data_IF_971622564514
#
_entry.id   IF_971622564514
#
_cell.length_a   1.000
_cell.length_b   1.000
_cell.length_c   1.000
_cell.angle_alpha   90.00
_cell.angle_beta   90.00
_cell.angle_gamma   90.00
#
_symmetry.space_group_name_H-M   'P 1'
#
loop_
_entity.id
_entity.type
_entity.pdbx_description
1 polymer ?
#
# COMPACT_ATOMS: atom_id res chain seq x y z
N UNK A 1 1.65 23.20 -15.63
CA UNK A 1 2.95 23.09 -15.24
C UNK A 1 2.78 22.08 -13.82
N UNK A 2 1.78 22.14 -13.24
CA UNK A 2 1.97 21.05 -11.32
C UNK A 2 1.37 19.61 -11.82
N UNK A 3 0.29 19.68 -13.29
CA UNK A 3 -0.56 18.67 -13.50
C UNK A 3 0.71 17.53 -14.78
N UNK A 4 2.33 18.35 -15.42
CA UNK A 4 3.18 17.23 -15.81
C UNK A 4 4.40 17.03 -14.47
N UNK A 5 3.99 17.47 -13.84
CA UNK A 5 4.86 16.86 -12.61
C UNK A 5 4.21 15.95 -12.43
N UNK A 6 2.83 15.99 -11.57
CA UNK A 6 1.82 14.62 -11.14
C UNK A 6 2.09 13.64 -12.20
N UNK A 7 1.45 13.87 -13.30
CA UNK A 7 1.29 12.65 -14.64
C UNK A 7 3.04 12.29 -14.68
N UNK A 8 3.96 12.72 -14.90
CA UNK A 8 5.32 12.13 -14.95
C UNK A 8 5.62 11.82 -13.48
N UNK A 9 5.12 11.75 -12.43
CA UNK A 9 5.15 10.96 -10.69
C UNK A 9 4.44 9.80 -10.99
N UNK A 10 3.09 10.21 -11.85
CA UNK A 10 2.08 8.97 -11.46
C UNK A 10 2.51 8.02 -12.44
N UNK A 11 3.72 7.95 -13.64
CA UNK A 11 4.00 7.42 -14.70
C UNK A 11 5.28 6.75 -13.76
N UNK A 12 5.99 7.71 -13.30
CA UNK A 12 7.21 7.33 -12.32
C UNK A 12 6.88 6.16 -11.82
N UNK A 13 5.79 6.53 -10.86
CA UNK A 13 5.49 5.34 -9.50
C UNK A 13 5.05 4.25 -10.11
N UNK A 14 3.77 4.60 -10.95
CA UNK A 14 2.61 3.26 -11.17
C UNK A 14 3.58 2.48 -12.14
N UNK A 15 3.98 2.79 -13.21
CA UNK A 15 4.25 1.78 -14.07
C UNK A 15 5.62 1.47 -13.68
N UNK A 16 6.58 1.27 -13.40
CA UNK A 16 7.45 0.38 -12.98
C UNK A 16 7.12 -0.22 -11.86
N UNK A 17 5.91 -0.03 -10.82
CA UNK A 17 5.62 -1.22 -10.23
C UNK A 17 4.54 -2.25 -10.47
N UNK A 18 3.95 -1.98 -11.67
CA UNK A 18 3.86 -3.33 -12.46
C UNK A 18 4.71 -4.29 -12.80
N UNK A 19 5.80 -3.75 -13.00
CA UNK A 19 6.93 -4.10 -13.43
C UNK A 19 7.77 -5.05 -12.66
N UNK A 20 7.84 -4.43 -11.26
CA UNK A 20 8.83 -4.78 -10.04
C UNK A 20 7.82 -6.36 -9.30
N UNK A 21 6.63 -6.32 -9.67
CA UNK A 21 5.62 -7.11 -8.93
C UNK A 21 5.19 -8.09 -9.69
N UNK A 22 5.51 -7.53 -11.30
CA UNK A 22 4.92 -9.39 -11.70
C UNK A 22 5.34 -10.41 -11.81
N UNK A 23 5.94 -10.81 -10.95
CA UNK A 23 6.47 -12.33 -10.44
C UNK A 23 5.76 -13.03 -9.48
N UNK A 24 4.96 -12.23 -8.74
CA UNK A 24 4.19 -13.21 -7.73
C UNK A 24 2.79 -13.47 -8.62
N UNK A 25 2.76 -15.19 -7.89
CA UNK A 25 1.27 -15.54 -7.69
C UNK A 25 0.27 -15.09 -7.61
N UNK A 26 -1.07 -14.81 -8.37
CA UNK A 26 -2.18 -14.29 -8.78
C UNK A 26 -2.93 -14.95 -7.56
N UNK A 27 -3.58 -13.98 -7.01
CA UNK A 27 -4.33 -14.82 -5.67
C UNK A 27 -5.81 -15.16 -6.13
N UNK A 28 -5.64 -15.08 -7.61
CA UNK A 28 -7.20 -15.63 -8.34
C UNK A 28 -8.20 -15.29 -7.72
N UNK A 29 -8.17 -13.77 -7.06
CA UNK A 29 -9.64 -13.48 -6.48
C UNK A 29 -10.33 -12.41 -7.12
N UNK A 30 -11.46 -11.86 -7.32
CA UNK A 30 -11.96 -10.45 -7.63
C UNK A 30 -12.65 -9.77 -6.68
N UNK A 31 -12.88 -8.36 -6.97
CA UNK A 31 -13.44 -7.95 -6.14
C UNK A 31 -14.83 -8.42 -5.35
N UNK A 32 -15.78 -8.62 -6.53
CA UNK A 32 -17.33 -9.52 -6.05
C UNK A 32 -16.87 -10.58 -4.84
N UNK A 33 -15.48 -11.95 -4.97
CA UNK A 33 -15.37 -12.87 -4.18
C UNK A 33 -15.06 -12.03 -2.66
N UNK A 34 -13.95 -11.25 -2.46
CA UNK A 34 -13.24 -10.25 -1.83
C UNK A 34 -14.22 -9.82 -0.84
N UNK A 35 -15.61 -9.21 -1.80
CA UNK A 35 -16.78 -8.14 -1.10
C UNK A 35 -17.60 -9.43 -0.14
N UNK A 36 -17.55 -11.13 -0.29
CA UNK A 36 -18.05 -12.09 0.18
C UNK A 36 -17.65 -12.74 1.39
N UNK A 37 -16.27 -12.17 1.98
CA UNK A 37 -15.89 -12.22 3.28
C UNK A 37 -17.05 -11.11 4.32
N UNK A 38 -16.54 -11.60 5.77
CA UNK A 38 -17.45 -11.32 6.64
C UNK A 38 -16.96 -9.55 6.25
N UNK A 39 -17.88 -9.05 7.16
CA UNK A 39 -17.89 -7.43 6.95
C UNK A 39 -16.53 -7.16 8.30
N UNK A 40 -15.88 -6.16 8.26
CA UNK A 40 -14.99 -5.65 8.73
C UNK A 40 -13.36 -6.75 8.96
N UNK A 41 -13.68 -7.95 7.37
CA UNK A 41 -12.42 -8.54 7.20
C UNK A 41 -11.52 -7.95 6.64
N UNK A 42 -10.14 -8.33 6.47
CA UNK A 42 -9.22 -8.13 5.74
C UNK A 42 -9.83 -8.17 4.35
N UNK A 43 -10.41 -9.46 3.63
CA UNK A 43 -10.94 -9.35 2.46
C UNK A 43 -11.78 -8.63 2.29
N UNK A 44 -12.73 -8.51 2.89
CA UNK A 44 -14.01 -7.41 2.90
C UNK A 44 -14.04 -6.00 2.59
N UNK A 45 -12.71 -5.44 3.16
CA UNK A 45 -12.35 -4.10 3.36
C UNK A 45 -11.45 -3.99 2.30
N UNK A 46 -10.54 -4.87 1.95
CA UNK A 46 -9.83 -5.24 0.69
C UNK A 46 -10.79 -4.53 -0.65
N UNK A 47 -12.28 -5.18 -0.90
CA UNK A 47 -13.15 -5.31 -1.61
C UNK A 47 -13.21 -4.11 -1.88
N UNK A 48 -13.99 -3.76 -0.47
CA UNK A 48 -14.41 -2.15 -0.41
C UNK A 48 -13.39 -1.30 -0.72
N UNK A 49 -12.10 -1.22 -0.55
CA UNK A 49 -11.24 -0.07 -1.20
C UNK A 49 -10.93 -0.21 -2.63
N UNK A 50 -11.01 -1.41 -3.00
CA UNK A 50 -11.19 -1.55 -4.58
C UNK A 50 -12.14 -0.82 -5.34
N UNK A 51 -13.20 -1.29 -4.62
CA UNK A 51 -14.87 -0.84 -5.46
C UNK A 51 -14.68 0.80 -5.35
N UNK A 52 -14.33 1.06 -4.11
CA UNK A 52 -14.63 2.86 -3.79
C UNK A 52 -13.23 3.59 -4.48
N UNK A 53 -12.68 2.72 -5.24
CA UNK A 53 -11.66 3.78 -5.86
C UNK A 53 -11.63 3.15 -7.44
N UNK A 54 -12.71 2.30 -7.68
CA UNK A 54 -13.03 1.82 -9.34
C UNK A 54 -11.91 1.07 -9.55
N UNK A 55 -11.30 -0.13 -8.74
CA UNK A 55 -10.41 -0.44 -9.12
C UNK A 55 -10.80 -2.07 -9.23
N UNK A 56 -9.91 -2.82 -9.89
CA UNK A 56 -9.87 -4.50 -9.92
C UNK A 56 -8.49 -5.03 -9.42
N UNK A 57 -9.09 -6.01 -8.50
CA UNK A 57 -7.87 -6.48 -8.16
C UNK A 57 -6.58 -7.04 -9.33
N UNK A 58 -5.51 -6.75 -8.65
CA UNK A 58 -4.16 -6.32 -10.32
C UNK A 58 -3.59 -8.19 -9.78
N UNK A 59 -3.71 -8.99 -10.53
CA UNK A 59 -2.74 -9.70 -10.35
C UNK A 59 -1.59 -9.34 -10.04
N UNK A 60 -0.67 -9.88 -8.61
CA UNK A 60 0.50 -9.81 -8.27
C UNK A 60 0.67 -8.21 -7.67
N UNK A 61 -0.66 -7.37 -7.74
CA UNK A 61 -0.17 -6.39 -6.94
C UNK A 61 -1.21 -6.20 -5.27
N UNK A 62 -1.76 -7.82 -5.39
CA UNK A 62 -2.99 -7.71 -4.19
C UNK A 62 -2.34 -7.08 -2.85
N UNK A 63 -1.17 -7.78 -2.70
CA UNK A 63 -0.44 -8.05 -1.13
C UNK A 63 -0.33 -6.10 -1.05
N UNK A 64 -0.16 -5.11 -2.28
CA UNK A 64 0.25 -3.93 -2.33
C UNK A 64 -1.07 -2.95 -1.61
N UNK A 65 -2.39 -3.44 -2.31
CA UNK A 65 -4.04 -2.79 -1.83
C UNK A 65 -4.04 -3.06 -0.18
N UNK A 66 -3.26 -4.41 0.04
CA UNK A 66 -3.51 -4.59 1.36
C UNK A 66 -2.88 -3.49 2.22
N UNK A 67 -1.93 -3.03 2.17
CA UNK A 67 -1.29 -1.95 2.65
C UNK A 67 -2.16 -0.89 2.96
N UNK A 68 -2.67 -0.38 1.93
CA UNK A 68 -3.60 0.63 1.80
C UNK A 68 -4.60 0.91 3.05
N UNK A 69 -5.47 -1.14 2.80
CA UNK A 69 -6.40 -0.87 3.83
C UNK A 69 -5.63 -0.82 5.41
N UNK A 70 -4.76 -1.39 5.51
CA UNK A 70 -4.07 -1.77 6.98
C UNK A 70 -3.57 -0.41 7.51
N UNK A 71 -2.82 0.18 6.57
CA UNK A 71 -2.34 1.40 6.64
C UNK A 71 -2.87 3.12 7.31
N UNK A 72 -3.97 2.71 6.40
CA UNK A 72 -5.27 3.70 6.18
C UNK A 72 -4.73 5.21 5.37
N UNK A 73 -3.44 4.66 4.88
CA UNK A 73 -2.91 5.76 3.79
C UNK A 73 -3.38 5.49 2.38
N UNK A 74 -3.86 6.61 1.92
CA UNK A 74 -4.90 6.31 0.27
C UNK A 74 -3.92 5.94 -0.99
N UNK A 75 -4.23 6.44 -2.29
CA UNK A 75 -3.92 6.40 -3.35
C UNK A 75 -3.54 7.44 -3.93
N UNK A 76 -3.52 8.77 -3.46
CA UNK A 76 -2.92 9.70 -4.26
C UNK A 76 -1.44 9.86 -4.29
N UNK A 77 -0.46 10.58 -5.16
CA UNK A 77 0.85 10.37 -5.54
C UNK A 77 1.30 10.63 -4.05
N UNK A 78 1.04 11.40 -3.65
CA UNK A 78 1.91 11.86 -2.14
C UNK A 78 1.50 11.23 -0.75
N UNK A 79 0.47 10.14 -1.40
CA UNK A 79 0.23 8.84 -0.39
C UNK A 79 0.62 7.67 -0.61
N UNK A 80 1.50 7.74 -1.66
CA UNK A 80 1.82 6.21 -2.54
C UNK A 80 3.20 6.38 -2.12
N UNK A 81 3.87 7.58 -1.98
CA UNK A 81 5.29 8.44 -1.45
C UNK A 81 5.07 7.77 -0.01
N UNK A 82 3.87 8.35 0.69
CA UNK A 82 3.79 8.22 2.50
C UNK A 82 3.76 6.67 2.86
N UNK A 83 3.34 5.94 2.14
CA UNK A 83 3.16 4.31 1.99
C UNK A 83 4.70 3.73 1.98
N UNK A 84 5.28 4.53 0.96
CA UNK A 84 6.66 4.03 0.81
C UNK A 84 7.71 4.30 2.40
N UNK A 85 7.10 5.67 2.63
CA UNK A 85 8.13 5.99 3.77
C UNK A 85 7.95 4.91 4.93
N UNK A 86 6.36 4.54 5.14
CA UNK A 86 5.84 3.80 5.99
C UNK A 86 6.59 2.23 6.07
N UNK A 87 6.57 1.86 4.60
CA UNK A 87 7.00 0.23 4.56
C UNK A 87 8.66 0.21 4.92
N UNK A 88 9.35 1.60 4.22
CA UNK A 88 10.79 1.56 5.04
C UNK A 88 10.93 1.12 6.13
N UNK A 89 10.00 2.42 7.16
CA UNK A 89 10.39 2.29 8.38
C UNK A 89 9.67 0.81 8.84
N UNK A 90 8.58 0.24 8.28
CA UNK A 90 8.32 -1.17 9.10
C UNK A 90 9.59 -2.63 8.40
N UNK A 91 10.71 -1.92 7.85
CA UNK A 91 11.69 -2.77 7.56
C UNK A 91 11.55 -3.24 6.18
N UNK A 92 10.18 -2.91 5.26
CA UNK A 92 10.37 -3.59 4.12
C UNK A 92 11.34 -2.96 2.89
N UNK A 93 13.15 -2.88 2.30
CA UNK A 93 13.77 -2.18 1.75
C UNK A 93 13.72 -3.63 0.22
N UNK A 94 13.19 -2.68 -0.53
CA UNK A 94 13.15 -2.93 -1.74
C UNK A 94 13.80 -1.81 -2.66
N UNK A 95 14.65 -1.65 -4.11
CA UNK A 95 14.73 -0.47 -4.66
C UNK A 95 13.67 0.11 -5.11
N UNK A 96 12.44 -0.73 -5.19
CA UNK A 96 11.48 0.29 -5.51
C UNK A 96 10.77 0.88 -4.43
N UNK A 97 11.17 0.96 -3.05
CA UNK A 97 10.58 1.54 -1.75
C UNK A 97 11.77 2.86 -2.07
N UNK A 98 13.00 2.98 -2.59
CA UNK A 98 14.41 3.69 -2.38
C UNK A 98 13.74 4.30 -3.91
N UNK A 99 13.50 4.01 -4.68
CA UNK A 99 13.19 4.98 -6.17
C UNK A 99 11.87 5.77 -5.50
N UNK A 100 11.02 5.85 -5.26
CA UNK A 100 9.78 6.52 -4.52
C UNK A 100 10.34 6.99 -3.24
N UNK A 101 10.76 7.12 -2.46
CA UNK A 101 11.16 7.46 -1.50
C UNK A 101 12.17 8.64 -2.14
N UNK A 102 13.36 8.41 -2.60
CA UNK A 102 13.96 9.63 -3.42
C UNK A 102 13.05 10.65 -4.26
N UNK A 103 12.53 9.90 -5.00
CA UNK A 103 11.76 11.19 -5.88
C UNK A 103 10.36 11.71 -5.24
N UNK A 104 10.03 11.38 -3.85
CA UNK A 104 9.26 12.26 -3.33
C UNK A 104 9.73 13.00 -2.27
N UNK A 105 11.33 12.84 -1.97
CA UNK A 105 12.33 14.03 -1.37
C UNK A 105 12.33 15.16 -2.18
N UNK A 106 12.71 14.67 -3.32
CA UNK A 106 12.99 15.48 -4.50
C UNK A 106 11.78 16.46 -5.13
N UNK A 107 10.89 15.66 -5.34
CA UNK A 107 9.66 16.68 -5.88
C UNK A 107 8.40 16.98 -4.87
N UNK A 108 8.29 16.69 -3.60
CA UNK A 108 7.20 17.68 -2.60
C UNK A 108 8.49 17.44 -1.35
N UNK A 109 9.12 18.42 -1.28
CA UNK A 109 10.20 18.96 -0.26
C UNK A 109 9.34 19.59 1.00
N UNK A 110 8.26 20.14 0.73
CA UNK A 110 6.94 20.69 1.91
C UNK A 110 6.06 19.40 2.94
N UNK A 111 6.50 18.02 2.07
CA UNK A 111 5.98 16.86 2.69
C UNK A 111 6.87 16.57 3.33
N UNK A 112 8.49 16.97 3.57
CA UNK A 112 8.99 15.75 4.39
C UNK A 112 8.96 15.64 5.90
N UNK A 113 8.14 16.46 6.59
CA UNK A 113 7.90 16.07 7.98
C UNK A 113 6.85 14.77 8.33
N UNK A 114 5.79 15.01 6.93
CA UNK A 114 4.81 14.01 6.99
C UNK A 114 5.51 12.83 6.77
N UNK A 115 6.41 12.40 5.45
CA UNK A 115 7.47 11.51 5.26
C UNK A 115 7.92 10.90 6.42
N UNK A 116 8.84 11.82 7.39
CA UNK A 116 9.49 11.18 8.57
C UNK A 116 8.50 10.88 9.44
N UNK A 117 6.89 11.35 9.48
CA UNK A 117 5.97 10.53 10.59
C UNK A 117 5.57 9.68 10.08
N UNK A 118 5.18 8.97 9.06
CA UNK A 118 4.81 7.94 8.24
C UNK A 118 5.92 7.10 8.81
N UNK A 119 7.23 7.18 8.50
CA UNK A 119 8.18 6.53 8.79
C UNK A 119 8.51 5.80 9.84
N UNK A 120 8.18 7.10 11.06
CA UNK A 120 8.32 6.91 12.13
C UNK A 120 6.81 5.76 13.19
N UNK A 121 5.77 5.90 12.14
CA UNK A 121 4.63 4.97 12.13
C UNK A 121 5.64 3.72 12.16
N UNK A 122 5.74 3.42 10.70
CA UNK A 122 6.21 2.06 10.28
C UNK A 122 7.24 1.49 11.09
N UNK A 123 7.93 2.53 11.91
CA UNK A 123 8.97 1.86 12.56
C UNK A 123 8.55 1.53 14.33
N UNK A 124 6.91 1.89 14.59
CA UNK A 124 7.05 1.64 15.98
C UNK A 124 5.61 0.51 15.31
N UNK A 125 5.03 -0.04 14.08
CA UNK A 125 4.64 -1.16 14.00
C UNK A 125 5.74 -2.64 14.08
N UNK A 126 5.01 -3.48 14.70
CA UNK A 126 5.77 -4.73 14.21
C UNK A 126 5.59 -5.11 12.96
N UNK A 127 6.79 -5.64 12.04
CA UNK A 127 7.13 -6.30 10.77
C UNK A 127 5.71 -6.63 10.32
N UNK A 128 5.42 -6.69 9.10
CA UNK A 128 4.13 -6.92 9.03
C UNK A 128 4.37 -7.09 7.42
N UNK A 129 5.28 -6.50 6.81
CA UNK A 129 5.27 -6.37 5.34
C UNK A 129 5.27 -7.62 4.37
N UNK A 130 5.91 -8.62 4.98
CA UNK A 130 6.17 -9.85 4.48
C UNK A 130 4.83 -10.98 5.14
N UNK A 131 4.16 -10.72 5.66
CA UNK A 131 3.15 -11.61 5.77
C UNK A 131 2.68 -12.27 4.97
N UNK A 132 1.90 -13.54 4.70
CA UNK A 132 1.33 -14.36 4.16
C UNK A 132 -0.49 -13.54 3.78
N UNK A 133 -0.67 -12.37 3.37
CA UNK A 133 -1.87 -11.61 3.19
C UNK A 133 -3.32 -12.48 2.67
N UNK A 134 -3.20 -13.49 1.87
CA UNK A 134 -3.74 -13.87 1.30
C UNK A 134 -5.03 -15.26 2.45
N UNK A 135 -3.89 -15.52 3.29
CA UNK A 135 -4.46 -16.46 4.09
C UNK A 135 -5.20 -16.01 5.62
N UNK A 136 -5.48 -14.63 5.22
CA UNK A 136 -5.40 -13.61 6.54
C UNK A 136 -6.50 -12.79 5.67
N UNK A 137 -7.07 -13.29 4.53
CA UNK A 137 -8.50 -12.26 4.34
C UNK A 137 -9.38 -12.91 5.21
N UNK A 138 -9.88 -13.23 6.15
CA UNK A 138 -11.00 -14.18 6.57
C UNK A 138 -10.74 -13.59 7.76
N UNK A 139 -9.06 -12.65 8.38
CA UNK A 139 -9.29 -12.03 9.82
C UNK A 139 -9.73 -11.22 9.65
N UNK A 140 -10.50 -10.54 11.27
CA UNK A 140 -10.39 -9.18 11.22
C UNK A 140 -9.49 -7.76 11.08
N UNK A 141 -9.88 -6.83 10.10
CA UNK A 141 -8.73 -6.27 9.62
C UNK A 141 -8.22 -5.26 11.07
N UNK A 142 -9.16 -5.28 12.31
CA UNK A 142 -8.73 -4.28 13.60
C UNK A 142 -8.06 -5.14 14.37
N UNK A 143 -8.01 -6.19 14.32
CA UNK A 143 -7.30 -7.48 15.29
C UNK A 143 -5.96 -7.62 14.68
N UNK A 144 -5.87 -7.64 13.25
CA UNK A 144 -3.98 -7.59 12.73
C UNK A 144 -3.46 -6.24 12.92
N UNK A 145 -4.36 -4.75 12.88
CA UNK A 145 -3.95 -3.85 13.18
C UNK A 145 -3.57 -3.42 14.18
N UNK A 146 -4.15 -4.33 15.70
CA UNK A 146 -3.77 -4.05 16.91
C UNK A 146 -2.71 -4.83 17.03
N UNK A 147 -2.55 -6.09 16.59
CA UNK A 147 -1.57 -7.26 16.81
C UNK A 147 -0.22 -6.72 15.76
N UNK A 148 -0.29 -6.15 15.27
CA UNK A 148 0.69 -5.42 14.75
C UNK A 148 1.24 -3.94 14.70
N UNK A 149 0.32 -3.48 15.92
CA UNK A 149 0.59 -2.02 16.54
C UNK A 149 0.22 -1.05 15.05
N UNK A 150 -0.31 -1.41 13.90
CA UNK A 150 -0.62 -0.56 12.89
C UNK A 150 -1.58 1.04 13.34
N UNK A 151 -1.47 2.18 13.72
CA UNK A 151 -1.96 3.07 13.61
C UNK A 151 -2.27 3.86 12.83
#
# INVERSE_FOLDING_TARGET
MKDKIIEFLYRTIKIPYSFFFKNNEPWGVTVSSLLQNETGSLGHDLGQFLLTNNYQVQDSLEEHDIFHVLTKIGTTVKEEVYMQFYLLGNGKKSPFVFIVISTGIVFYPNHYKSFIDCYKRGKNAYQFYDLDFFRLLHQPTNSIQSIFNIK
#
